data_IF_677222589596
#
_entry.id   IF_677222589596
#
_cell.length_a   1.000
_cell.length_b   1.000
_cell.length_c   1.000
_cell.angle_alpha   90.00
_cell.angle_beta   90.00
_cell.angle_gamma   90.00
#
_symmetry.space_group_name_H-M   'P 1'
#
loop_
_entity.id
_entity.type
_entity.pdbx_description
1 polymer ?
#
# COMPACT_ATOMS: atom_id res chain seq x y z
N UNK A 1 -8.61 -1.25 -22.86
CA UNK A 1 -8.71 -2.91 -22.90
C UNK A 1 -8.62 -3.40 -21.72
N UNK A 2 -7.99 -4.35 -21.19
CA UNK A 2 -8.15 -5.64 -20.27
C UNK A 2 -7.51 -4.29 -18.74
N UNK A 3 -6.23 -3.81 -19.07
CA UNK A 3 -5.88 -3.19 -17.87
C UNK A 3 -6.77 -2.15 -17.19
N UNK A 4 -7.27 -1.35 -18.33
CA UNK A 4 -8.75 -0.78 -17.73
C UNK A 4 -9.18 -1.15 -16.91
N UNK A 5 -9.90 -2.12 -17.62
CA UNK A 5 -11.02 -3.05 -16.98
C UNK A 5 -10.34 -3.42 -15.51
N UNK A 6 -9.51 -4.18 -15.02
CA UNK A 6 -8.44 -4.57 -13.95
C UNK A 6 -8.48 -3.35 -13.04
N UNK A 7 -7.96 -2.43 -13.55
CA UNK A 7 -7.94 -1.38 -12.60
C UNK A 7 -9.08 -0.21 -11.50
N UNK A 8 -10.84 -0.70 -12.81
CA UNK A 8 -11.29 -0.05 -12.50
C UNK A 8 -11.88 -1.48 -11.45
N UNK A 9 -11.47 -2.44 -11.57
CA UNK A 9 -12.80 -3.69 -10.29
C UNK A 9 -11.74 -3.42 -9.34
N UNK A 10 -10.16 -3.06 -9.40
CA UNK A 10 -9.19 -3.20 -8.34
C UNK A 10 -9.94 -1.88 -7.22
N UNK A 11 -10.56 -1.06 -7.92
CA UNK A 11 -10.71 -0.09 -7.24
C UNK A 11 -12.13 -0.74 -6.46
N UNK A 12 -12.92 -1.36 -6.58
CA UNK A 12 -14.41 -2.20 -6.26
C UNK A 12 -13.38 -3.07 -5.01
N UNK A 13 -12.51 -3.84 -5.39
CA UNK A 13 -11.90 -4.56 -4.41
C UNK A 13 -11.64 -3.62 -2.82
N UNK A 14 -10.96 -2.65 -3.28
CA UNK A 14 -10.86 -1.97 -2.14
C UNK A 14 -11.56 -1.38 -1.49
N UNK A 15 -13.39 -1.17 -2.07
CA UNK A 15 -13.84 -0.73 -1.78
C UNK A 15 -14.40 -1.90 -0.58
N UNK A 16 -14.38 -3.12 -1.37
CA UNK A 16 -15.04 -4.26 -0.54
C UNK A 16 -14.02 -4.74 0.69
N UNK A 17 -12.93 -4.67 0.57
CA UNK A 17 -12.21 -4.65 1.72
C UNK A 17 -12.19 -4.09 3.01
N UNK A 18 -12.71 -2.41 2.56
CA UNK A 18 -13.24 -1.50 3.56
C UNK A 18 -13.90 -2.22 4.11
N UNK A 19 -15.32 -2.21 3.50
CA UNK A 19 -16.39 -2.77 3.99
C UNK A 19 -16.12 -4.21 4.82
N UNK A 20 -15.50 -4.96 4.34
CA UNK A 20 -14.92 -5.92 5.09
C UNK A 20 -14.47 -5.87 6.60
N UNK A 21 -13.27 -4.85 6.61
CA UNK A 21 -13.21 -3.99 7.60
C UNK A 21 -14.35 -3.73 9.05
N UNK A 22 -15.03 -2.91 8.14
CA UNK A 22 -15.86 -2.83 9.02
C UNK A 22 -16.85 -3.69 9.36
N UNK A 23 -17.16 -4.39 8.88
CA UNK A 23 -17.81 -5.59 9.27
C UNK A 23 -17.31 -6.23 10.80
N UNK A 24 -15.94 -6.50 10.09
CA UNK A 24 -14.93 -6.87 11.38
C UNK A 24 -15.03 -6.42 12.81
N UNK A 25 -15.22 -5.57 12.44
CA UNK A 25 -15.30 -3.99 14.00
C UNK A 25 -16.38 -3.71 13.89
N UNK A 26 -17.95 -4.62 13.97
CA UNK A 26 -18.91 -5.07 13.78
C UNK A 26 -19.70 -5.59 14.75
N UNK A 27 -19.93 -5.32 16.05
CA UNK A 27 -20.80 -6.68 16.88
C UNK A 27 -21.96 -7.14 16.10
N UNK A 28 -21.86 -8.35 16.20
CA UNK A 28 -23.09 -9.19 15.21
C UNK A 28 -23.12 -9.21 13.84
N UNK A 29 -22.09 -8.64 13.28
CA UNK A 29 -21.69 -8.82 11.97
C UNK A 29 -20.23 -9.72 11.55
N UNK A 30 -20.37 -10.58 12.40
CA UNK A 30 -19.57 -12.03 12.11
C UNK A 30 -19.80 -13.08 10.38
N UNK A 31 -21.08 -12.95 10.67
CA UNK A 31 -21.67 -13.78 9.43
C UNK A 31 -21.47 -13.19 8.07
N UNK A 32 -21.71 -11.66 8.17
CA UNK A 32 -21.32 -10.70 7.10
C UNK A 32 -19.86 -11.06 6.36
N UNK A 33 -19.23 -10.74 7.57
CA UNK A 33 -17.54 -10.60 7.74
C UNK A 33 -17.19 -11.71 7.08
N UNK A 34 -17.84 -12.88 7.33
CA UNK A 34 -17.27 -14.35 6.72
C UNK A 34 -17.47 -14.49 5.38
N UNK A 35 -18.59 -14.04 5.18
CA UNK A 35 -19.42 -14.20 3.59
C UNK A 35 -18.67 -13.39 2.79
N UNK A 36 -18.28 -12.06 3.27
CA UNK A 36 -17.54 -10.80 2.35
C UNK A 36 -16.14 -11.54 2.38
N UNK A 37 -15.47 -12.39 2.85
CA UNK A 37 -13.89 -12.74 3.29
C UNK A 37 -14.19 -13.71 2.00
N UNK A 38 -15.09 -14.57 2.26
CA UNK A 38 -14.96 -15.88 1.33
C UNK A 38 -15.43 -15.41 -0.51
N UNK A 39 -15.82 -14.45 -0.75
CA UNK A 39 -16.18 -13.49 -1.82
C UNK A 39 -14.71 -12.60 -2.53
N UNK A 40 -14.32 -12.16 -1.79
CA UNK A 40 -13.49 -11.21 -2.14
C UNK A 40 -11.76 -12.25 -2.11
N UNK A 41 -11.45 -13.30 -1.82
CA UNK A 41 -10.91 -14.46 -1.99
C UNK A 41 -11.00 -14.99 -3.50
N UNK A 42 -12.34 -15.30 -3.74
CA UNK A 42 -12.67 -15.91 -4.99
C UNK A 42 -12.38 -14.54 -5.78
N UNK A 43 -12.66 -13.79 -5.69
CA UNK A 43 -12.63 -12.50 -6.80
C UNK A 43 -10.99 -12.41 -7.04
N UNK A 44 -10.24 -12.27 -6.05
CA UNK A 44 -8.38 -12.29 -6.14
C UNK A 44 -8.29 -13.70 -7.04
N UNK A 45 -9.01 -14.41 -6.35
CA UNK A 45 -8.11 -15.78 -7.33
C UNK A 45 -8.53 -15.72 -8.89
N UNK A 46 -9.57 -15.12 -8.83
CA UNK A 46 -10.36 -14.93 -10.40
C UNK A 46 -9.21 -14.16 -10.89
N UNK A 47 -8.82 -12.68 -10.58
CA UNK A 47 -8.05 -12.08 -11.06
C UNK A 47 -6.44 -12.67 -11.38
N UNK A 48 -6.09 -13.39 -10.11
CA UNK A 48 -4.83 -14.04 -10.01
C UNK A 48 -4.74 -15.04 -11.19
N UNK A 49 -5.83 -15.53 -11.87
CA UNK A 49 -5.75 -16.43 -13.26
C UNK A 49 -5.86 -15.81 -14.34
N UNK A 50 -5.92 -14.41 -14.12
CA UNK A 50 -5.81 -13.47 -15.54
C UNK A 50 -4.81 -13.46 -15.48
N UNK A 51 -3.54 -13.09 -14.71
CA UNK A 51 -2.28 -12.63 -14.73
C UNK A 51 -2.17 -11.55 -13.62
N UNK A 52 -2.96 -11.49 -13.22
CA UNK A 52 -2.49 -10.35 -12.52
C UNK A 52 -1.91 -10.79 -10.88
N UNK A 53 -0.78 -9.88 -10.93
CA UNK A 53 -0.10 -10.58 -9.54
C UNK A 53 0.64 -9.18 -8.50
N UNK A 54 0.34 -9.13 -7.26
CA UNK A 54 0.93 -8.01 -6.53
C UNK A 54 2.47 -8.00 -6.33
N UNK A 55 2.82 -6.43 -6.00
CA UNK A 55 3.72 -5.95 -6.47
C UNK A 55 4.28 -6.25 -4.67
N UNK A 56 5.26 -7.27 -4.30
CA UNK A 56 5.55 -7.42 -3.42
C UNK A 56 6.52 -6.66 -2.80
N UNK A 57 6.12 -5.61 -1.44
CA UNK A 57 6.67 -4.16 -1.50
C UNK A 57 7.20 -4.31 0.41
N UNK A 58 6.80 -4.40 1.01
CA UNK A 58 7.16 -4.45 2.57
C UNK A 58 8.66 -4.75 3.03
N UNK A 59 9.42 -4.18 3.13
CA UNK A 59 11.11 -4.71 3.50
C UNK A 59 11.67 -4.86 2.08
N UNK A 60 11.11 -4.24 1.07
CA UNK A 60 12.15 -4.08 0.09
C UNK A 60 12.44 -2.62 -0.13
N UNK A 61 13.34 -1.94 -1.01
CA UNK A 61 13.50 -0.84 -1.20
C UNK A 61 12.52 -0.41 -2.41
N UNK A 62 12.57 0.78 -1.98
CA UNK A 62 11.52 1.90 -2.57
C UNK A 62 12.03 1.73 -4.39
N UNK A 63 11.04 1.51 -5.30
CA UNK A 63 11.19 1.48 -6.72
C UNK A 63 10.83 2.49 -7.04
N UNK A 64 10.74 3.53 -7.79
CA UNK A 64 9.79 4.61 -8.17
C UNK A 64 8.90 4.32 -9.49
N UNK A 65 9.00 2.94 -9.87
CA UNK A 65 8.90 2.47 -11.01
C UNK A 65 7.72 1.69 -10.84
N UNK A 66 7.72 1.26 -9.49
CA UNK A 66 6.82 -0.09 -9.25
C UNK A 66 6.37 1.00 -7.80
N UNK A 67 6.70 1.47 -7.12
CA UNK A 67 6.23 2.47 -5.75
C UNK A 67 5.75 3.86 -5.74
N UNK A 68 5.08 4.11 -4.87
CA UNK A 68 4.54 5.56 -4.79
C UNK A 68 5.34 5.95 -3.19
N UNK A 69 5.83 7.00 -3.02
CA UNK A 69 6.16 7.17 -1.33
C UNK A 69 5.00 8.57 -0.76
N UNK A 70 4.46 8.22 -0.20
CA UNK A 70 3.18 9.06 0.31
C UNK A 70 3.96 9.62 1.95
N UNK A 71 5.08 8.99 2.45
CA UNK A 71 4.99 9.24 3.55
C UNK A 71 6.56 8.85 4.20
N UNK A 72 7.85 9.77 4.76
CA UNK A 72 8.90 8.95 5.17
C UNK A 72 8.75 9.03 6.60
N UNK A 73 9.77 8.11 6.61
CA UNK A 73 9.19 8.06 8.22
C UNK A 73 10.54 7.48 9.28
N UNK A 74 11.43 8.48 10.13
CA UNK A 74 12.46 8.37 10.44
C UNK A 74 12.79 6.99 11.11
N UNK A 75 13.43 6.22 10.79
CA UNK A 75 13.97 4.53 11.17
C UNK A 75 15.20 4.35 10.75
N UNK A 76 16.00 4.35 11.77
CA UNK A 76 17.23 3.59 11.61
C UNK A 76 17.83 2.21 11.33
N UNK A 77 16.66 1.41 11.89
CA UNK A 77 16.68 0.07 12.20
C UNK A 77 17.16 -0.50 11.07
N UNK A 78 16.65 -0.03 9.48
CA UNK A 78 16.87 -0.56 7.98
C UNK A 78 17.53 0.01 7.38
N UNK A 79 17.76 0.24 6.50
CA UNK A 79 18.52 1.13 5.49
C UNK A 79 17.74 1.80 5.17
N UNK A 80 18.31 3.12 4.56
CA UNK A 80 17.16 4.01 3.71
C UNK A 80 16.70 3.77 2.80
N UNK A 81 15.13 3.79 2.26
CA UNK A 81 14.74 3.58 1.16
C UNK A 81 13.90 2.48 1.56
N UNK A 82 14.25 1.80 2.49
CA UNK A 82 13.63 0.46 2.95
C UNK A 82 12.00 0.84 3.30
N UNK A 83 10.88 0.16 2.30
CA UNK A 83 9.93 0.02 2.59
C UNK A 83 9.19 -0.48 3.49
N UNK A 84 8.72 0.16 4.94
CA UNK A 84 7.90 -0.07 6.41
C UNK A 84 6.51 -0.38 6.08
N UNK A 85 5.87 0.05 5.34
CA UNK A 85 4.57 -0.41 5.34
C UNK A 85 3.72 0.26 3.86
N UNK A 86 3.22 -0.97 3.34
CA UNK A 86 2.16 -0.51 2.44
C UNK A 86 0.68 -0.16 2.79
N UNK A 87 0.03 0.95 2.56
CA UNK A 87 -1.22 1.86 2.17
C UNK A 87 -1.80 0.98 1.57
N UNK A 88 -1.11 0.63 0.22
CA UNK A 88 -2.40 0.14 -0.93
C UNK A 88 -1.06 -0.49 -1.80
N UNK A 89 -1.96 -1.65 -2.25
CA UNK A 89 -1.33 -2.81 -2.99
C UNK A 89 -0.90 -2.41 -4.02
N UNK A 90 -0.30 -2.70 -4.67
CA UNK A 90 -0.05 -2.18 -6.22
C UNK A 90 -0.22 -3.62 -7.05
N UNK A 91 -0.31 -4.10 -8.52
CA UNK A 91 -0.18 -4.73 -9.20
C UNK A 91 0.32 -4.91 -10.39
N UNK A 92 1.00 -5.86 -11.02
CA UNK A 92 1.08 -5.63 -12.07
C UNK A 92 0.48 -6.87 -13.47
N UNK A 93 0.20 -6.77 -14.13
CA UNK A 93 -0.77 -7.73 -14.82
C UNK A 93 0.06 -8.02 -16.11
N UNK A 94 0.57 -9.52 -16.23
CA UNK A 94 1.81 -10.04 -17.02
C UNK A 94 2.66 -9.26 -17.13
N UNK A 95 3.53 -8.57 -15.98
CA UNK A 95 4.41 -7.95 -16.11
C UNK A 95 4.35 -6.60 -16.62
N UNK A 96 2.90 -6.03 -16.87
CA UNK A 96 2.46 -4.73 -17.18
C UNK A 96 2.27 -4.08 -15.96
N UNK A 97 2.74 -2.81 -15.30
CA UNK A 97 2.29 -2.01 -14.12
C UNK A 97 0.43 -1.83 -14.50
N UNK A 98 -0.20 -1.93 -13.32
CA UNK A 98 -1.26 -1.90 -13.67
C UNK A 98 -1.81 -0.53 -12.45
N UNK A 99 -1.28 -0.20 -11.50
CA UNK A 99 -0.89 0.33 -10.35
C UNK A 99 0.30 0.29 -9.47
N UNK A 100 0.48 1.34 -9.00
CA UNK A 100 2.03 1.37 -8.29
C UNK A 100 1.36 0.85 -6.65
N UNK A 101 2.18 0.51 -6.22
CA UNK A 101 2.09 0.14 -4.44
C UNK A 101 1.91 1.63 -3.54
N UNK A 102 1.14 2.11 -2.74
CA UNK A 102 1.10 3.25 -2.24
C UNK A 102 2.43 2.52 -0.57
N UNK A 103 2.95 3.13 -0.47
CA UNK A 103 4.03 2.83 0.69
C UNK A 103 4.38 4.12 1.29
N UNK A 104 5.02 3.49 2.94
CA UNK A 104 5.50 4.38 3.16
C UNK A 104 7.20 3.72 3.43
N UNK A 105 7.85 5.04 3.66
CA UNK A 105 9.49 4.59 3.22
C UNK A 105 10.29 4.73 4.71
N UNK A 106 11.60 4.60 5.21
CA UNK A 106 12.15 4.89 6.12
C UNK A 106 13.18 5.85 5.68
N UNK A 107 13.55 6.45 6.42
CA UNK A 107 14.53 7.46 6.04
C UNK A 107 15.34 7.43 7.36
N UNK A 108 17.03 8.22 7.50
CA UNK A 108 17.70 8.17 8.19
C UNK A 108 16.93 9.03 8.94
N UNK A 109 17.16 9.28 10.61
CA UNK A 109 17.00 10.22 11.84
C UNK A 109 17.92 11.05 11.66
N UNK A 110 17.45 12.42 11.09
CA UNK A 110 18.08 13.43 11.34
C UNK A 110 18.57 14.50 12.64
N UNK A 111 19.81 14.08 13.11
CA UNK A 111 19.83 14.77 14.51
C UNK A 111 18.95 16.13 14.39
N UNK A 112 19.18 16.59 15.96
CA UNK A 112 18.61 17.80 15.91
C UNK A 112 20.33 18.88 15.87
N UNK A 113 20.08 19.76 15.04
CA UNK A 113 21.91 19.82 15.16
C UNK A 113 21.20 21.34 13.98
N UNK A 114 22.40 21.96 14.36
CA UNK A 114 21.99 23.49 13.58
C UNK A 114 21.62 23.40 12.31
N UNK A 115 21.06 22.92 11.64
CA UNK A 115 20.67 22.30 10.45
C UNK A 115 19.49 22.95 10.91
N UNK A 116 18.67 21.77 11.51
CA UNK A 116 17.51 22.11 12.06
C UNK A 116 16.53 23.11 12.47
N UNK A 117 17.62 24.06 13.42
CA UNK A 117 17.58 24.78 13.76
C UNK A 117 17.50 26.24 13.27
N UNK A 118 18.11 26.40 12.54
CA UNK A 118 18.53 27.78 12.69
C UNK A 118 16.73 28.12 11.45
N UNK A 119 16.73 27.46 10.84
CA UNK A 119 15.61 28.55 10.09
C UNK A 119 14.47 29.17 11.18
N UNK A 120 14.64 28.67 12.20
CA UNK A 120 13.35 29.13 12.56
C UNK A 120 14.22 30.06 13.69
N UNK A 121 14.20 30.27 12.89
CA UNK A 121 14.02 31.69 13.76
C UNK A 121 14.14 32.64 12.85
N UNK A 122 14.37 32.06 12.47
CA UNK A 122 14.34 33.24 12.13
C UNK A 122 14.57 33.70 12.49
N UNK A 123 14.98 32.99 12.13
CA UNK A 123 15.74 34.10 12.14
C UNK A 123 15.50 34.93 12.47
N UNK A 124 15.48 35.04 12.20
CA UNK A 124 15.12 35.56 11.86
C UNK A 124 14.96 36.19 11.69
#
# INVERSE_FOLDING_TARGET
>A
GKARLIQNLLAVVDELELALNAAKNTEGAGAVANGLEIVLKKFRDLLSGEGLTTIESVGKKFDPTLHEAVERIQCDDVAEGTILEEVRKGFTLKGKLIRPSIVKIAVPHIPESDDAKPIESGQN
#
